data_IF_999493225990
#
_entry.id   IF_999493225990
#
_cell.length_a   1.000
_cell.length_b   1.000
_cell.length_c   1.000
_cell.angle_alpha   90.00
_cell.angle_beta   90.00
_cell.angle_gamma   90.00
#
_symmetry.space_group_name_H-M   'P 1'
#
loop_
_entity.id
_entity.type
_entity.pdbx_description
1 polymer ?
#
# COMPACT_ATOMS: atom_id res chain seq x y z
N UNK A 1 10.70 -15.71 19.82
CA UNK A 1 9.34 -16.24 20.03
C UNK A 1 8.27 -15.89 19.86
N UNK A 2 7.73 -15.88 20.30
CA UNK A 2 6.20 -15.89 19.83
C UNK A 2 5.62 -14.24 20.50
N UNK A 3 6.16 -13.68 21.36
CA UNK A 3 6.01 -11.94 21.92
C UNK A 3 7.22 -11.65 20.50
N UNK A 4 8.36 -12.37 20.36
CA UNK A 4 9.01 -10.97 19.22
C UNK A 4 8.47 -10.95 17.78
N UNK A 5 7.88 -12.37 17.15
CA UNK A 5 7.19 -12.42 15.86
C UNK A 5 6.05 -12.01 16.19
N UNK A 6 5.18 -11.62 17.28
CA UNK A 6 4.18 -10.98 17.18
C UNK A 6 4.46 -9.56 16.78
N UNK A 7 5.18 -9.06 17.55
CA UNK A 7 5.83 -7.36 17.71
C UNK A 7 6.32 -6.90 16.34
N UNK A 8 7.42 -8.38 15.35
CA UNK A 8 7.64 -7.79 13.97
C UNK A 8 6.73 -7.59 13.06
N UNK A 9 5.80 -8.45 13.14
CA UNK A 9 4.64 -9.10 12.52
C UNK A 9 3.60 -7.56 12.12
N UNK A 10 3.18 -7.09 13.86
CA UNK A 10 2.31 -5.75 13.50
C UNK A 10 3.14 -4.60 13.49
N UNK A 11 4.77 -4.66 13.24
CA UNK A 11 5.31 -3.55 13.05
C UNK A 11 5.40 -3.71 11.83
N UNK A 12 5.49 -4.73 10.58
CA UNK A 12 5.18 -4.83 9.51
C UNK A 12 3.87 -4.13 8.75
N UNK A 13 3.07 -4.70 9.45
CA UNK A 13 1.40 -3.90 9.29
C UNK A 13 1.27 -2.86 9.60
N UNK A 14 1.84 -2.14 10.62
CA UNK A 14 2.32 -0.81 10.40
C UNK A 14 2.78 0.18 9.19
N UNK A 15 3.96 -0.67 8.97
CA UNK A 15 4.61 0.12 7.92
C UNK A 15 3.70 -0.02 6.67
N UNK A 16 3.16 -1.19 6.21
CA UNK A 16 2.36 -1.47 5.43
C UNK A 16 1.48 -0.13 4.83
N UNK A 17 0.36 -0.45 6.23
CA UNK A 17 -0.42 1.05 6.25
C UNK A 17 0.14 2.20 5.84
N UNK A 18 1.58 2.55 6.73
CA UNK A 18 1.70 4.25 6.29
C UNK A 18 1.97 3.70 4.58
N UNK A 19 2.41 2.61 4.08
CA UNK A 19 2.76 2.94 2.85
C UNK A 19 1.85 2.44 1.89
N UNK A 20 0.20 2.17 1.92
CA UNK A 20 -0.79 2.18 1.81
C UNK A 20 -1.32 3.84 1.71
N UNK A 21 -1.12 4.41 2.69
CA UNK A 21 -1.45 5.78 2.86
C UNK A 21 -1.16 6.68 1.67
N UNK A 22 0.70 6.75 1.85
CA UNK A 22 1.21 7.50 0.90
C UNK A 22 1.04 7.05 -0.64
N UNK A 23 0.76 5.96 -0.78
CA UNK A 23 0.16 5.44 -2.41
C UNK A 23 -0.66 6.21 -2.93
N UNK A 24 -2.31 6.16 -1.79
CA UNK A 24 -3.26 6.77 -1.99
C UNK A 24 -3.15 8.20 -1.62
N UNK A 25 -2.22 8.75 -0.78
CA UNK A 25 -2.35 10.22 -1.04
C UNK A 25 -1.78 10.96 -2.70
N UNK A 26 -0.56 9.80 -3.03
CA UNK A 26 0.02 10.12 -4.38
C UNK A 26 -1.02 9.73 -5.47
N UNK A 27 -1.95 9.09 -5.60
CA UNK A 27 -2.94 9.00 -6.20
C UNK A 27 -4.25 10.04 -6.72
N UNK A 28 -4.32 10.93 -5.05
CA UNK A 28 -5.00 12.01 -4.94
C UNK A 28 -4.42 12.76 -5.75
N UNK A 29 -3.39 12.86 -5.69
CA UNK A 29 -2.44 14.10 -6.15
C UNK A 29 -2.04 13.92 -7.36
N UNK A 30 -2.17 13.01 -8.35
CA UNK A 30 -1.69 12.72 -9.59
C UNK A 30 -3.18 12.91 -10.56
N UNK A 31 -4.76 12.66 -9.42
CA UNK A 31 -5.73 13.40 -10.18
C UNK A 31 -6.06 14.87 -9.92
N UNK A 32 -5.39 15.30 -9.22
CA UNK A 32 -5.26 17.20 -9.04
C UNK A 32 -4.12 17.41 -9.62
N UNK A 33 -3.51 16.81 -10.50
CA UNK A 33 -2.49 17.56 -11.10
C UNK A 33 -3.10 17.24 -12.46
N UNK A 34 -3.86 16.28 -12.71
CA UNK A 34 -4.36 16.32 -14.27
C UNK A 34 -5.39 17.27 -14.14
N UNK A 35 -6.50 17.35 -13.36
CA UNK A 35 -6.98 18.67 -12.93
C UNK A 35 -6.37 20.12 -13.81
N UNK A 36 -5.24 20.42 -13.17
CA UNK A 36 -4.43 21.79 -12.92
C UNK A 36 -4.37 21.42 -14.41
N UNK A 37 -3.36 20.38 -15.22
CA UNK A 37 -3.06 20.29 -16.65
C UNK A 37 -3.82 20.61 -17.22
N UNK A 38 -5.45 20.08 -17.28
CA UNK A 38 -6.45 20.19 -17.98
C UNK A 38 -6.49 22.01 -18.38
N UNK A 39 -6.15 22.58 -17.30
CA UNK A 39 -6.43 24.18 -17.44
C UNK A 39 -5.50 24.83 -18.25
N UNK A 40 -4.08 24.13 -18.38
CA UNK A 40 -3.02 25.21 -18.83
C UNK A 40 -3.11 24.70 -20.80
N UNK A 41 -3.90 23.74 -21.13
CA UNK A 41 -3.76 23.28 -22.42
C UNK A 41 -2.56 23.04 -23.09
N UNK A 42 -1.19 23.24 -22.79
CA UNK A 42 0.02 23.37 -23.05
C UNK A 42 0.44 22.14 -22.54
N UNK A 43 0.70 21.16 -22.89
CA UNK A 43 1.33 19.49 -22.72
C UNK A 43 0.33 18.26 -22.28
N UNK A 44 -0.79 19.02 -22.04
CA UNK A 44 -2.33 18.38 -21.05
C UNK A 44 -2.04 17.02 -21.35
N UNK A 45 -1.96 16.45 -22.76
CA UNK A 45 -2.28 15.38 -22.85
C UNK A 45 -0.95 14.76 -22.38
N UNK A 46 0.38 15.24 -22.58
CA UNK A 46 1.20 14.31 -22.09
C UNK A 46 0.81 13.84 -20.84
N UNK A 47 0.92 15.23 -19.94
CA UNK A 47 0.93 15.30 -18.60
C UNK A 47 -0.13 14.15 -17.98
N UNK A 48 -1.26 14.16 -18.74
CA UNK A 48 -2.16 13.07 -17.95
C UNK A 48 -1.64 11.43 -18.37
N UNK A 49 -1.64 11.39 -19.59
CA UNK A 49 -0.65 10.08 -19.32
C UNK A 49 0.14 9.18 -18.73
N UNK A 50 1.11 10.52 -18.03
CA UNK A 50 2.24 10.17 -17.05
C UNK A 50 1.44 10.12 -16.00
N UNK A 51 0.14 10.95 -15.70
CA UNK A 51 -0.32 10.49 -14.27
C UNK A 51 -1.14 9.09 -14.24
N UNK A 52 -1.61 9.17 -15.49
CA UNK A 52 -2.45 7.64 -15.40
C UNK A 52 -1.61 6.39 -15.46
N UNK A 53 -0.50 6.36 -15.83
CA UNK A 53 0.72 5.52 -15.58
C UNK A 53 0.62 5.50 -14.56
N UNK A 54 1.27 6.81 -13.79
CA UNK A 54 1.85 6.56 -12.06
C UNK A 54 0.02 6.56 -11.44
N UNK A 55 -0.51 6.21 -11.31
CA UNK A 55 -1.78 5.99 -10.98
C UNK A 55 -1.70 4.19 -11.34
N UNK A 56 -1.89 3.48 -12.34
CA UNK A 56 -1.72 2.19 -12.44
C UNK A 56 -0.89 1.91 -11.88
N UNK A 57 0.42 2.06 -11.72
CA UNK A 57 1.80 1.86 -11.08
C UNK A 57 1.77 1.56 -9.89
N UNK A 58 1.38 2.55 -9.17
CA UNK A 58 0.69 2.92 -7.96
C UNK A 58 -0.13 1.95 -7.61
N UNK A 59 -1.50 1.33 -8.15
CA UNK A 59 -2.40 0.52 -8.02
C UNK A 59 -1.78 -0.96 -7.53
N UNK A 60 -1.15 -1.02 -8.71
CA UNK A 60 -0.31 -2.30 -8.39
C UNK A 60 0.70 -2.77 -7.39
N UNK A 61 1.57 -1.91 -6.83
CA UNK A 61 1.92 -1.40 -5.85
C UNK A 61 0.86 -1.95 -4.45
N UNK A 62 -0.28 -1.10 -4.41
CA UNK A 62 -1.04 -1.07 -3.19
C UNK A 62 -1.62 -2.90 -2.98
N UNK A 63 -1.97 -3.26 -4.74
CA UNK A 63 -2.50 -4.94 -4.13
C UNK A 63 -1.37 -5.83 -3.49
N UNK A 64 0.11 -5.25 -3.96
CA UNK A 64 0.93 -5.98 -3.55
C UNK A 64 1.50 -5.51 -1.82
N UNK A 65 0.72 -4.98 -1.75
CA UNK A 65 0.49 -4.06 0.08
C UNK A 65 -0.54 -5.29 0.54
N UNK A 66 -1.28 -4.67 -0.05
CA UNK A 66 -2.62 -6.04 0.66
C UNK A 66 -1.91 -7.04 0.98
N UNK A 67 -1.57 -7.48 -0.20
CA UNK A 67 -1.35 -9.13 0.01
C UNK A 67 0.33 -9.41 1.42
N UNK A 68 0.94 -8.61 1.45
CA UNK A 68 1.84 -8.59 2.05
C UNK A 68 1.18 -8.51 3.62
N UNK A 69 0.54 -7.39 3.72
CA UNK A 69 -0.30 -7.45 4.87
C UNK A 69 -1.18 -8.08 5.57
N UNK A 70 -2.19 -9.06 4.61
CA UNK A 70 -2.61 -10.43 4.37
C UNK A 70 -1.65 -11.56 5.50
N UNK A 71 -0.55 -11.78 4.63
CA UNK A 71 0.19 -12.89 4.85
C UNK A 71 0.80 -12.52 5.94
N UNK A 72 1.15 -11.31 6.53
CA UNK A 72 1.87 -11.11 8.08
C UNK A 72 0.70 -11.60 8.68
N UNK A 73 -0.54 -11.03 8.45
CA UNK A 73 -2.03 -11.38 9.94
C UNK A 73 -1.49 -13.14 9.87
N UNK A 74 -1.88 -13.69 8.69
CA UNK A 74 -1.88 -15.05 8.89
C UNK A 74 -0.77 -15.82 9.12
N UNK A 75 0.30 -15.44 9.05
CA UNK A 75 1.55 -16.04 9.87
C UNK A 75 1.46 -15.50 11.04
N UNK A 76 0.87 -14.90 11.88
CA UNK A 76 0.68 -13.89 12.91
C UNK A 76 -0.51 -15.14 13.67
N UNK A 77 -1.44 -15.04 13.12
CA UNK A 77 -2.31 -16.06 13.46
C UNK A 77 -1.75 -17.12 13.34
N UNK A 78 -1.75 -17.90 12.37
CA UNK A 78 -1.51 -19.42 12.65
C UNK A 78 0.01 -19.66 13.69
N UNK A 79 0.87 -18.85 13.91
CA UNK A 79 2.17 -18.61 15.40
C UNK A 79 1.02 -18.56 16.47
N UNK A 80 0.19 -17.90 16.61
CA UNK A 80 -0.69 -17.62 17.73
C UNK A 80 -1.62 -19.17 17.60
N UNK A 81 -2.37 -19.84 16.98
CA UNK A 81 -2.38 -21.24 16.94
C UNK A 81 -2.07 -22.08 18.04
N UNK A 82 -0.93 -22.42 16.97
CA UNK A 82 0.25 -23.44 17.39
C UNK A 82 0.39 -23.00 18.38
N UNK A 83 0.81 -22.11 18.97
CA UNK A 83 1.42 -21.56 20.39
C UNK A 83 0.21 -21.72 21.68
N UNK A 84 -0.93 -21.72 21.06
CA UNK A 84 -1.88 -22.18 22.35
C UNK A 84 -2.48 -23.46 22.35
N UNK A 85 -1.86 -24.11 20.82
CA UNK A 85 -2.43 -25.70 21.07
C UNK A 85 -1.03 -26.45 21.73
N UNK A 86 -0.19 -26.06 21.84
CA UNK A 86 0.70 -26.45 22.48
C UNK A 86 1.27 -26.52 24.31
N UNK A 87 0.32 -25.96 25.06
CA UNK A 87 -0.35 -25.52 26.04
C UNK A 87 -1.14 -26.61 26.91
#
# INVERSE_FOLDING_TARGET
TWKTFSYETRKLEAAVDDAIKSCEMGIFLSVQAKIEAAYSRQAAAAFMEVADQFAEKVGIVINYLYKIRQLARDSRNEKAADHLQRR
#
